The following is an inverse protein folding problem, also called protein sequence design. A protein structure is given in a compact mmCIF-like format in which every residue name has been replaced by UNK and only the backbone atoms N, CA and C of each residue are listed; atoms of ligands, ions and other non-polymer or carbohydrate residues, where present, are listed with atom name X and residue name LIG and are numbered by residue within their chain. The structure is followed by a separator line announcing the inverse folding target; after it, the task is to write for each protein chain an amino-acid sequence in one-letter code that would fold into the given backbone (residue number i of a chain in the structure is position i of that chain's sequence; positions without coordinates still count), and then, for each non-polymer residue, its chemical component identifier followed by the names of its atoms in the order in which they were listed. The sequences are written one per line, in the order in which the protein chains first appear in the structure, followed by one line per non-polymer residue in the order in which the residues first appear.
data_IF_388320099649
#
_entry.id   IF_388320099649
#
_cell.length_a   1.000
_cell.length_b   1.000
_cell.length_c   1.000
_cell.angle_alpha   90.00
_cell.angle_beta   90.00
_cell.angle_gamma   90.00
#
_symmetry.space_group_name_H-M   'P 1'
#
loop_
_entity.id
_entity.type
_entity.pdbx_description
1 polymer ?
#
# COMPACT_ATOMS: atom_id res chain seq x y z
N UNK A 1 -14.45 -9.30 -4.63
CA UNK A 1 -15.16 -8.45 -4.22
C UNK A 1 -13.87 -7.11 -4.76
N UNK A 2 -13.86 -6.30 -5.87
CA UNK A 2 -12.46 -5.99 -6.31
C UNK A 2 -11.55 -5.35 -5.37
N UNK A 3 -11.79 -4.00 -4.37
CA UNK A 3 -11.59 -3.85 -3.55
C UNK A 3 -10.83 -5.28 -2.69
N UNK A 4 -11.26 -6.08 -1.74
CA UNK A 4 -10.73 -7.17 -1.38
C UNK A 4 -9.61 -8.08 -2.56
N UNK A 5 -9.94 -7.98 -3.87
CA UNK A 5 -9.28 -8.54 -4.49
C UNK A 5 -7.86 -8.38 -4.71
N UNK A 6 -7.76 -6.72 -4.60
CA UNK A 6 -6.64 -5.70 -4.99
C UNK A 6 -6.07 -5.89 -3.50
N UNK A 7 -6.03 -5.77 -2.57
CA UNK A 7 -5.62 -6.17 -1.34
C UNK A 7 -5.14 -7.43 -0.90
N UNK A 8 -5.42 -8.21 -1.58
CA UNK A 8 -4.86 -9.86 -1.16
C UNK A 8 -3.54 -10.07 -2.76
N UNK A 9 -4.06 -9.22 -3.69
CA UNK A 9 -2.77 -9.58 -4.97
C UNK A 9 -1.83 -8.27 -4.20
N UNK A 10 -1.67 -7.31 -3.55
CA UNK A 10 -0.98 -6.63 -2.77
C UNK A 10 0.38 -7.50 -1.95
N UNK A 11 0.04 -9.10 -1.71
CA UNK A 11 0.74 -9.72 -0.75
C UNK A 11 1.94 -9.94 -2.04
N UNK A 12 1.71 -10.17 -2.52
CA UNK A 12 2.72 -10.82 -3.87
C UNK A 12 3.14 -10.24 -4.91
N UNK A 13 2.48 -8.63 -4.82
CA UNK A 13 3.03 -7.82 -5.70
C UNK A 13 4.53 -7.06 -5.82
N UNK A 14 4.80 -6.97 -7.14
CA UNK A 14 6.47 -6.19 -6.66
C UNK A 14 5.90 -4.82 -7.07
N UNK A 15 5.22 -4.34 -7.35
CA UNK A 15 5.40 -3.18 -7.57
C UNK A 15 3.47 -2.87 -6.93
N UNK A 16 3.48 -1.52 -6.24
CA UNK A 16 1.90 -1.34 -5.65
C UNK A 16 2.17 0.13 -5.58
N UNK A 17 0.78 0.62 -6.41
CA UNK A 17 0.48 1.79 -6.85
C UNK A 17 -0.72 1.85 -5.33
N UNK A 18 -0.30 3.18 -4.71
CA UNK A 18 -1.18 2.94 -3.40
C UNK A 18 -1.55 5.18 -3.24
N UNK A 19 -2.46 5.39 -3.13
CA UNK A 19 -2.09 7.25 -2.20
C UNK A 19 -1.40 7.47 -0.76
N UNK A 20 -1.09 8.52 -1.24
CA UNK A 20 -0.18 8.66 -0.09
C UNK A 20 -1.23 8.51 1.66
N UNK A 21 -2.30 8.38 1.69
CA UNK A 21 -2.83 8.00 2.71
C UNK A 21 -2.87 6.85 3.14
N UNK A 22 -2.34 5.61 2.46
CA UNK A 22 -1.68 4.22 2.49
C UNK A 22 -0.33 4.45 3.19
N UNK A 23 0.12 5.52 3.05
CA UNK A 23 1.51 5.37 4.06
C UNK A 23 1.74 6.20 5.18
N UNK A 24 0.94 7.42 4.76
CA UNK A 24 1.34 8.77 5.88
C UNK A 24 0.21 8.38 6.96
N UNK A 25 -0.97 8.00 6.58
CA UNK A 25 -2.07 7.76 7.57
C UNK A 25 -1.82 6.73 8.64
N UNK A 26 -1.81 6.56 9.71
CA UNK A 26 -1.44 5.63 10.45
C UNK A 26 -2.59 4.65 10.65
N UNK A 27 -4.09 5.38 10.47
CA UNK A 27 -5.07 4.47 11.18
C UNK A 27 -5.66 3.68 9.18
N UNK A 28 -5.08 4.12 8.33
CA UNK A 28 -5.63 3.88 6.87
C UNK A 28 -4.23 2.80 6.63
N UNK A 29 -3.44 3.15 7.05
CA UNK A 29 -2.39 1.94 7.02
C UNK A 29 -2.46 0.53 7.81
N UNK A 30 -2.85 0.80 8.42
CA UNK A 30 -3.43 -0.08 9.69
C UNK A 30 -4.89 -0.91 9.46
N UNK A 31 -5.64 -0.54 8.31
CA UNK A 31 -6.84 -1.17 7.72
C UNK A 31 -6.17 -1.60 6.58
N UNK A 32 -5.07 -1.66 5.70
CA UNK A 32 -4.59 -1.74 5.01
C UNK A 32 -3.39 -2.86 4.67
N UNK A 33 -3.38 -3.03 5.91
CA UNK A 33 -1.87 -3.92 6.50
C UNK A 33 -1.02 -3.86 5.18
N UNK A 34 -0.57 -2.57 5.18
CA UNK A 34 0.76 -1.95 4.35
C UNK A 34 1.58 -2.29 5.18
N UNK A 35 2.81 -3.23 4.90
CA UNK A 35 4.44 -3.46 5.79
C UNK A 35 4.82 -2.91 4.69
N UNK A 36 5.64 -1.73 5.06
CA UNK A 36 6.97 -1.39 3.89
C UNK A 36 8.66 -1.81 3.91
N UNK A 37 8.67 -2.70 5.17
CA UNK A 37 9.66 -3.31 5.58
C UNK A 37 10.49 -4.18 4.35
N UNK A 38 12.11 -3.35 3.89
CA UNK A 38 13.00 -3.82 2.84
C UNK A 38 12.09 -2.91 1.79
N UNK A 39 11.02 -2.47 1.50
CA UNK A 39 10.48 -1.89 0.84
C UNK A 39 11.19 -0.36 0.32
N UNK A 40 10.97 -0.28 -1.04
CA UNK A 40 11.70 1.16 -1.49
C UNK A 40 10.33 2.07 -1.69
N UNK A 41 10.16 3.48 -1.29
CA UNK A 41 9.42 3.70 -1.44
C UNK A 41 9.34 4.88 -2.37
N UNK A 42 8.45 5.32 -3.10
CA UNK A 42 8.93 6.51 -4.37
C UNK A 42 7.55 7.51 -4.00
N UNK A 43 7.66 8.79 -3.59
CA UNK A 43 7.02 9.68 -3.37
C UNK A 43 6.42 10.60 -4.78
N UNK A 44 5.77 10.64 -5.77
CA UNK A 44 5.00 10.93 -7.12
C UNK A 44 5.17 12.50 -6.73
N UNK A 45 5.21 13.06 -7.41
CA UNK A 45 4.89 14.80 -8.18
C UNK A 45 5.20 15.21 -6.25
N UNK A 46 6.29 15.21 -6.35
CA UNK A 46 6.70 15.70 -5.00
C UNK A 46 7.87 17.13 -5.41
#
# INVERSE_FOLDING_TARGET
CPYFGAQLMAIDAHIIFCPYSYVLDPVVRRAMDVDLTGAIVIFDEA
#
